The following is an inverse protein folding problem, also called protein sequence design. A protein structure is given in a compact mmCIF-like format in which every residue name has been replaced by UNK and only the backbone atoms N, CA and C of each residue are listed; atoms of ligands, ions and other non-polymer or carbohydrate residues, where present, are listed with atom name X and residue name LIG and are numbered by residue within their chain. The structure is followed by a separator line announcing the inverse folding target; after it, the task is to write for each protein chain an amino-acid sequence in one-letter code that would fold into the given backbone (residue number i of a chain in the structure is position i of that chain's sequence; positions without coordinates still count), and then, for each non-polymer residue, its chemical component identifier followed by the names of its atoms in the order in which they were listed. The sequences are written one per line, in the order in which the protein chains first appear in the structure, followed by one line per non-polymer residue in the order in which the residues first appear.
data_IF_468105004917
#
_entry.id   IF_468105004917
#
_cell.length_a   1.000
_cell.length_b   1.000
_cell.length_c   1.000
_cell.angle_alpha   90.00
_cell.angle_beta   90.00
_cell.angle_gamma   90.00
#
_symmetry.space_group_name_H-M   'P 1'
#
loop_
_entity.id
_entity.type
_entity.pdbx_description
1 polymer ?
#
# COMPACT_ATOMS: atom_id res chain seq x y z
N UNK A 1 -15.02 33.81 8.60
CA UNK A 1 -14.60 32.63 7.64
C UNK A 1 -15.51 31.38 7.82
N UNK A 2 -15.99 31.14 5.98
CA UNK A 2 -17.11 30.62 6.09
C UNK A 2 -17.06 28.81 6.81
N UNK A 3 -17.91 28.80 7.24
CA UNK A 3 -17.44 27.07 8.30
C UNK A 3 -17.47 26.51 7.05
N UNK A 4 -18.12 26.53 5.96
CA UNK A 4 -17.74 25.34 4.90
C UNK A 4 -16.57 25.34 4.14
N UNK A 5 -15.75 26.56 4.41
CA UNK A 5 -14.14 26.23 3.71
C UNK A 5 -13.65 25.90 4.66
N UNK A 6 -14.08 25.74 6.01
CA UNK A 6 -12.54 25.39 7.27
C UNK A 6 -13.11 24.07 7.07
N UNK A 7 -14.65 23.54 7.26
CA UNK A 7 -14.65 22.39 6.81
C UNK A 7 -14.30 21.04 5.68
N UNK A 8 -14.26 22.25 4.60
CA UNK A 8 -13.38 21.52 3.44
C UNK A 8 -11.73 21.36 3.58
N UNK A 9 -11.18 22.27 4.34
CA UNK A 9 -10.01 22.54 4.64
C UNK A 9 -9.41 20.91 5.48
N UNK A 10 -10.58 20.96 6.64
CA UNK A 10 -9.99 19.90 7.37
C UNK A 10 -10.24 18.64 6.98
N UNK A 11 -10.91 17.93 5.77
CA UNK A 11 -11.20 17.09 5.23
C UNK A 11 -9.87 17.16 4.36
N UNK A 12 -9.52 18.22 3.78
CA UNK A 12 -8.02 18.02 2.40
C UNK A 12 -6.93 17.56 3.66
N UNK A 13 -7.04 17.99 5.07
CA UNK A 13 -5.86 17.75 6.01
C UNK A 13 -5.74 16.48 6.88
N UNK A 14 -7.36 15.83 7.22
CA UNK A 14 -7.42 14.85 7.47
C UNK A 14 -7.03 13.92 6.10
N UNK A 15 -7.45 14.07 4.54
CA UNK A 15 -7.07 12.96 3.51
C UNK A 15 -5.23 12.96 3.76
N UNK A 16 -4.37 14.33 3.45
CA UNK A 16 -3.47 14.03 3.62
C UNK A 16 -2.89 13.55 4.55
N UNK A 17 -3.02 13.55 5.84
CA UNK A 17 -2.44 12.70 7.18
C UNK A 17 -2.54 11.34 7.05
N UNK A 18 -3.68 10.82 6.36
CA UNK A 18 -3.83 9.49 5.97
C UNK A 18 -2.86 8.59 4.56
N UNK A 19 -2.96 9.81 3.92
CA UNK A 19 -1.92 9.79 2.90
C UNK A 19 -0.65 9.38 3.31
N UNK A 20 -0.09 10.13 4.29
CA UNK A 20 1.43 10.29 5.00
C UNK A 20 1.20 8.88 5.85
N UNK A 21 0.78 8.43 6.25
CA UNK A 21 0.21 7.66 7.34
C UNK A 21 0.65 5.62 5.92
N UNK A 22 -0.09 5.97 5.27
CA UNK A 22 -0.03 4.81 4.03
C UNK A 22 1.22 4.86 3.37
N UNK A 23 1.86 6.31 3.12
CA UNK A 23 3.16 6.41 2.93
C UNK A 23 4.49 5.50 3.40
N UNK A 24 4.14 6.21 4.55
CA UNK A 24 5.09 5.03 5.69
C UNK A 24 4.79 3.69 5.83
N UNK A 25 3.69 3.21 6.36
CA UNK A 25 3.28 1.62 5.78
C UNK A 25 3.85 1.15 4.97
N UNK A 26 3.52 1.72 3.52
CA UNK A 26 4.36 1.13 2.47
C UNK A 26 5.88 1.13 2.65
N UNK A 27 6.77 2.08 3.15
CA UNK A 27 7.91 1.96 3.31
C UNK A 27 8.15 0.77 4.38
N UNK A 28 7.68 0.99 5.53
CA UNK A 28 7.82 -0.25 6.80
C UNK A 28 7.76 -1.99 6.36
N UNK A 29 6.41 -2.07 4.82
CA UNK A 29 6.43 -3.08 4.20
C UNK A 29 7.75 -3.57 3.99
N UNK A 30 8.62 -2.82 2.95
CA UNK A 30 9.36 -3.14 2.47
C UNK A 30 10.52 -3.72 3.47
N UNK A 31 10.86 -3.49 4.36
CA UNK A 31 11.60 -3.67 5.87
C UNK A 31 10.94 -5.13 6.03
N UNK A 32 9.48 -5.48 6.38
CA UNK A 32 9.18 -6.84 7.05
C UNK A 32 9.13 -7.90 5.74
N UNK A 33 9.00 -7.16 4.36
CA UNK A 33 9.20 -8.11 3.24
C UNK A 33 10.97 -8.76 3.24
N UNK A 34 11.27 -7.67 3.37
CA UNK A 34 13.13 -8.04 3.19
C UNK A 34 13.22 -9.10 4.39
N UNK A 35 12.99 -9.06 6.11
CA UNK A 35 12.87 -10.06 6.68
C UNK A 35 12.20 -11.21 6.69
N UNK A 36 11.18 -11.21 5.63
CA UNK A 36 10.45 -12.71 5.38
C UNK A 36 9.55 -12.68 6.66
N UNK A 37 9.22 -11.61 7.23
CA UNK A 37 8.25 -11.81 7.90
C UNK A 37 6.34 -11.97 7.66
N UNK A 38 6.04 -12.97 7.28
CA UNK A 38 4.76 -13.32 6.75
C UNK A 38 3.58 -12.58 7.32
N UNK A 39 3.46 -12.70 9.13
CA UNK A 39 2.53 -12.61 9.32
C UNK A 39 2.35 -11.12 9.66
N UNK A 40 3.90 -10.37 9.94
CA UNK A 40 3.84 -8.91 9.79
C UNK A 40 3.55 -7.75 8.49
N UNK A 41 3.35 -9.09 7.84
CA UNK A 41 3.09 -8.53 5.85
C UNK A 41 1.54 -8.57 6.22
N UNK A 42 0.96 -9.99 6.84
CA UNK A 42 -0.23 -10.21 6.38
C UNK A 42 -1.11 -8.71 7.20
N UNK A 43 -0.39 -8.56 8.39
CA UNK A 43 -1.47 -7.59 9.54
C UNK A 43 -1.03 -6.17 8.48
N UNK A 44 0.25 -5.93 7.96
CA UNK A 44 0.05 -4.79 7.22
C UNK A 44 -0.79 -4.62 5.76
N UNK A 45 -0.84 -5.50 5.54
CA UNK A 45 -1.92 -5.68 4.20
C UNK A 45 -3.21 -4.69 4.92
N UNK A 46 -3.84 -5.59 5.74
CA UNK A 46 -5.04 -5.13 6.57
C UNK A 46 -5.47 -3.90 6.73
N UNK A 47 -4.03 -3.03 7.25
CA UNK A 47 -4.17 -1.84 7.92
C UNK A 47 -4.07 -0.91 6.44
N UNK A 48 -3.34 -1.21 5.60
CA UNK A 48 -3.38 -0.46 4.01
C UNK A 48 -4.66 -0.71 3.44
N UNK A 49 -5.50 -1.79 3.93
CA UNK A 49 -6.39 -1.73 3.51
C UNK A 49 -7.76 -1.10 4.13
N UNK A 50 -7.22 -0.63 5.09
CA UNK A 50 -8.25 0.04 6.22
C UNK A 50 -7.76 1.79 5.70
N UNK A 51 -7.04 2.04 5.42
CA UNK A 51 -6.82 2.99 5.13
C UNK A 51 -6.94 4.13 4.17
N UNK A 52 -7.05 2.56 2.99
CA UNK A 52 -7.52 2.79 1.72
C UNK A 52 -9.12 3.23 2.02
N UNK A 53 -9.85 2.50 2.40
CA UNK A 53 -11.23 2.44 2.51
C UNK A 53 -11.28 4.14 3.52
N UNK A 54 -10.87 4.39 4.44
CA UNK A 54 -10.93 5.95 4.96
C UNK A 54 -10.76 7.03 4.09
N UNK A 55 -10.12 6.61 3.48
CA UNK A 55 -9.26 8.08 2.39
C UNK A 55 -10.91 8.10 1.07
N UNK A 56 -11.66 6.73 0.45
CA UNK A 56 -12.55 6.46 -0.08
C UNK A 56 -13.30 7.15 0.65
N UNK A 57 -13.90 6.97 1.82
CA UNK A 57 -14.87 8.04 2.61
C UNK A 57 -14.98 9.09 2.45
N UNK A 58 -13.62 9.88 2.71
CA UNK A 58 -13.57 11.02 2.44
C UNK A 58 -13.91 11.58 1.05
N UNK A 59 -13.79 10.62 0.19
CA UNK A 59 -13.64 11.58 -1.23
C UNK A 59 -15.32 12.30 -1.62
N UNK A 60 -16.45 11.42 -1.33
CA UNK A 60 -17.38 12.43 -1.81
C UNK A 60 -17.94 13.47 -0.73
N UNK A 61 -17.46 13.65 0.38
CA UNK A 61 -17.51 14.56 1.12
C UNK A 61 -16.72 15.90 0.46
N UNK A 62 -15.93 15.57 0.13
CA UNK A 62 -14.18 16.96 -0.19
C UNK A 62 -14.98 16.66 -2.02
N UNK A 63 -15.29 16.29 -2.57
CA UNK A 63 -15.93 16.67 -3.60
C UNK A 63 -17.58 17.21 -3.94
N UNK A 64 -18.01 17.03 -3.16
CA UNK A 64 -19.02 17.76 -2.84
C UNK A 64 -19.30 19.33 -1.73
N UNK A 65 -18.08 19.32 -1.29
CA UNK A 65 -18.00 20.33 -0.86
C UNK A 65 -17.14 21.77 -1.74
N UNK A 66 -16.05 21.19 -2.10
CA UNK A 66 -15.49 21.54 -3.62
C UNK A 66 -16.74 22.15 -4.72
N UNK A 67 -17.53 21.45 -5.18
CA UNK A 67 -18.69 22.07 -5.95
C UNK A 67 -19.44 23.05 -4.85
N UNK A 68 -19.89 23.16 -4.11
CA UNK A 68 -20.34 24.26 -3.06
C UNK A 68 -19.44 25.32 -3.18
N UNK A 69 -18.12 25.11 -2.76
CA UNK A 69 -17.31 26.24 -2.66
C UNK A 69 -17.10 26.99 -4.18
N UNK A 70 -16.91 26.19 -5.01
CA UNK A 70 -17.14 26.83 -6.22
C UNK A 70 -18.10 27.75 -6.79
N UNK A 71 -18.94 27.05 -6.44
CA UNK A 71 -20.24 27.71 -6.93
C UNK A 71 -20.56 28.73 -5.79
N UNK A 72 -20.12 28.82 -4.92
CA UNK A 72 -19.98 30.02 -3.90
C UNK A 72 -19.27 31.29 -4.04
N UNK A 73 -17.46 30.71 -4.14
CA UNK A 73 -17.15 31.45 -4.65
C UNK A 73 -17.08 32.21 -5.81
N UNK A 74 -17.70 31.77 -6.85
CA UNK A 74 -17.88 32.42 -8.30
C UNK A 74 -16.78 31.79 -9.11
N UNK A 75 -15.95 31.24 -8.85
CA UNK A 75 -14.69 30.70 -9.67
C UNK A 75 -15.16 30.22 -11.33
N UNK A 76 -16.50 30.05 -11.25
CA UNK A 76 -17.05 30.37 -13.07
C UNK A 76 -17.13 31.31 -13.74
N UNK A 77 -16.44 32.57 -12.95
CA UNK A 77 -16.29 33.81 -13.53
C UNK A 77 -15.22 34.35 -14.16
N UNK A 78 -14.43 34.33 -15.06
CA UNK A 78 -12.92 34.65 -15.30
C UNK A 78 -12.47 36.28 -14.83
N UNK A 79 -13.55 37.20 -14.57
CA UNK A 79 -13.52 38.38 -14.46
C UNK A 79 -13.00 38.67 -12.73
N UNK A 80 -13.12 37.86 -12.47
CA UNK A 80 -13.00 37.89 -10.73
C UNK A 80 -11.53 37.84 -10.48
N UNK A 81 -11.01 37.29 -11.28
CA UNK A 81 -9.26 37.13 -10.78
C UNK A 81 -8.33 38.04 -10.38
N UNK A 82 -8.48 39.61 -10.60
CA UNK A 82 -8.11 39.72 -9.61
C UNK A 82 -8.32 40.52 -8.16
N UNK A 83 -9.47 39.56 -7.74
CA UNK A 83 -9.88 39.97 -6.07
C UNK A 83 -9.51 38.46 -5.15
N UNK A 84 -8.58 37.43 -5.26
CA UNK A 84 -8.12 36.77 -4.99
C UNK A 84 -7.03 36.88 -4.57
N UNK A 85 -6.10 37.77 -4.92
CA UNK A 85 -4.54 38.58 -4.17
C UNK A 85 -5.31 38.79 -3.09
N UNK A 86 -4.53 38.45 -1.85
CA UNK A 86 -4.52 38.62 -0.50
C UNK A 86 -5.78 37.54 0.66
N UNK A 87 -6.82 36.84 0.14
CA UNK A 87 -7.35 35.93 0.68
C UNK A 87 -6.28 34.65 1.32
N UNK A 88 -5.89 35.11 2.60
CA UNK A 88 -5.17 34.05 3.21
C UNK A 88 -5.65 32.80 3.59
N UNK A 89 -6.69 32.54 3.09
CA UNK A 89 -7.22 31.11 2.92
C UNK A 89 -7.49 30.37 1.56
N UNK A 90 -7.10 31.32 0.73
CA UNK A 90 -6.23 31.08 -1.17
C UNK A 90 -5.10 30.36 -0.67
N UNK A 91 -4.92 31.07 -0.07
CA UNK A 91 -3.01 30.63 0.17
C UNK A 91 -2.91 29.66 1.24
N UNK A 92 -3.22 28.82 2.03
CA UNK A 92 -3.74 28.06 2.86
C UNK A 92 -4.53 26.82 1.59
N UNK A 93 -5.36 26.99 1.55
CA UNK A 93 -5.75 26.06 0.20
C UNK A 93 -4.82 25.48 -0.40
N UNK A 94 -4.01 26.27 -1.57
CA UNK A 94 -3.10 26.03 -2.67
C UNK A 94 -2.08 25.49 -1.84
N UNK A 95 -1.56 25.73 -0.24
CA UNK A 95 -0.47 24.94 0.16
C UNK A 95 -1.16 23.61 0.23
N UNK A 96 -2.41 22.99 1.20
CA UNK A 96 -2.44 22.11 1.18
C UNK A 96 -3.09 21.40 -0.30
N UNK A 97 -3.30 21.47 -1.03
CA UNK A 97 -3.30 20.79 -2.05
C UNK A 97 -2.34 20.31 -3.36
N UNK A 98 -1.26 21.44 -2.71
CA UNK A 98 0.38 21.16 -3.28
C UNK A 98 0.57 19.88 -2.64
N UNK A 99 0.67 20.08 -1.08
CA UNK A 99 0.83 18.81 -0.08
C UNK A 99 0.41 17.89 -0.42
N UNK A 100 -1.04 17.76 -0.52
CA UNK A 100 -2.15 16.88 -1.20
C UNK A 100 -1.45 15.81 -2.62
N UNK A 101 -1.10 16.50 -3.31
CA UNK A 101 -0.15 16.13 -4.64
C UNK A 101 0.77 15.71 -5.06
N UNK A 102 1.71 15.76 -3.91
CA UNK A 102 2.96 15.01 -3.25
C UNK A 102 2.92 13.96 -2.81
N UNK A 103 1.97 14.15 -2.08
CA UNK A 103 2.02 12.74 -1.15
C UNK A 103 1.07 11.83 -1.91
N UNK A 104 0.53 12.14 -2.51
CA UNK A 104 -0.57 11.25 -3.77
C UNK A 104 0.30 10.93 -4.60
N UNK A 105 1.34 11.57 -5.71
CA UNK A 105 2.80 11.30 -6.26
C UNK A 105 3.25 10.33 -5.91
N UNK A 106 3.59 10.63 -4.51
CA UNK A 106 4.48 9.65 -3.58
C UNK A 106 4.19 7.94 -3.42
N UNK A 107 2.73 7.92 -2.91
CA UNK A 107 2.17 6.59 -2.62
C UNK A 107 2.09 6.26 -3.74
N UNK A 108 1.41 6.73 -5.04
CA UNK A 108 1.66 6.15 -6.32
C UNK A 108 3.13 5.18 -6.63
N UNK A 109 4.21 6.01 -6.47
CA UNK A 109 5.49 5.63 -6.76
C UNK A 109 5.73 4.14 -5.93
N UNK A 110 5.35 4.62 -4.08
CA UNK A 110 6.07 3.15 -3.65
C UNK A 110 4.90 2.51 -3.83
N UNK A 111 3.70 2.62 -4.10
CA UNK A 111 2.74 1.13 -4.76
C UNK A 111 3.25 0.26 -5.44
N UNK A 112 3.89 1.27 -6.83
CA UNK A 112 4.52 0.55 -8.01
C UNK A 112 5.69 -0.34 -7.81
N UNK A 113 6.69 0.03 -6.65
CA UNK A 113 8.05 -0.50 -6.33
C UNK A 113 6.96 -1.34 -5.60
N UNK A 114 6.07 -1.61 -4.20
CA UNK A 114 5.73 -2.62 -4.09
C UNK A 114 5.36 -3.86 -4.67
N UNK A 115 4.53 -3.38 -5.67
CA UNK A 115 3.63 -3.87 -6.68
C UNK A 115 5.11 -5.03 -7.67
N UNK A 116 6.33 -4.11 -7.51
CA UNK A 116 7.41 -4.80 -8.12
C UNK A 116 8.00 -6.00 -7.41
N UNK A 117 8.25 -5.53 -5.82
CA UNK A 117 9.05 -6.79 -5.25
C UNK A 117 7.62 -8.12 -4.72
N UNK A 118 6.61 -7.96 -4.88
CA UNK A 118 5.34 -8.86 -4.56
C UNK A 118 5.62 -9.76 -6.22
N UNK A 119 5.70 -8.99 -7.64
CA UNK A 119 5.74 -9.71 -8.40
C UNK A 119 6.93 -10.76 -8.63
N UNK A 120 8.24 -9.88 -7.70
CA UNK A 120 9.41 -10.41 -8.17
C UNK A 120 9.09 -11.61 -7.13
N UNK A 121 8.70 -12.15 -6.10
CA UNK A 121 8.73 -12.75 -4.71
C UNK A 121 7.82 -14.04 -5.33
N UNK A 122 6.77 -13.48 -6.62
CA UNK A 122 5.84 -14.87 -6.62
C UNK A 122 6.63 -15.73 -7.77
N UNK A 123 7.60 -14.69 -8.85
CA UNK A 123 8.12 -15.62 -9.56
C UNK A 123 9.20 -16.74 -8.84
N UNK A 124 10.42 -15.82 -7.95
CA UNK A 124 10.62 -16.55 -6.92
C UNK A 124 10.46 -18.17 -6.45
N UNK A 125 9.03 -17.90 -6.04
CA UNK A 125 8.41 -18.93 -4.84
C UNK A 125 7.93 -19.68 -5.77
N UNK A 126 7.52 -19.58 -7.27
CA UNK A 126 7.23 -20.56 -7.93
C UNK A 126 8.33 -21.42 -8.39
N UNK A 127 9.47 -20.96 -8.47
CA UNK A 127 10.62 -21.70 -9.44
C UNK A 127 11.02 -22.41 -8.14
N UNK A 128 10.76 -22.03 -7.00
CA UNK A 128 11.08 -22.95 -6.10
C UNK A 128 10.18 -24.25 -5.94
N UNK A 129 8.97 -23.41 -6.27
CA UNK A 129 7.77 -24.67 -5.94
C UNK A 129 7.95 -26.01 -7.36
N UNK A 130 8.58 -25.41 -8.35
CA UNK A 130 8.55 -26.13 -9.54
C UNK A 130 10.40 -26.56 -9.29
N UNK A 131 10.98 -26.13 -8.96
CA UNK A 131 12.08 -27.08 -8.29
C UNK A 131 11.82 -28.08 -7.38
N UNK A 132 11.07 -27.77 -6.56
CA UNK A 132 10.16 -29.51 -5.46
C UNK A 132 9.65 -29.86 -6.25
N UNK A 133 8.52 -29.90 -7.24
CA UNK A 133 7.73 -30.88 -7.66
C UNK A 133 8.74 -31.70 -8.85
N UNK A 134 9.53 -31.28 -9.19
CA UNK A 134 10.81 -31.79 -10.40
C UNK A 134 11.61 -32.52 -9.43
N UNK A 135 12.10 -32.76 -8.38
CA UNK A 135 12.96 -33.41 -7.64
C UNK A 135 13.07 -34.75 -7.16
N UNK A 136 13.60 -35.20 -8.30
CA UNK A 136 14.10 -36.58 -8.73
C UNK A 136 14.98 -36.63 -7.31
N UNK A 137 15.49 -37.83 -6.60
CA UNK A 137 16.02 -38.25 -5.40
C UNK A 137 17.48 -38.18 -5.97
N UNK A 138 18.00 -36.97 -5.66
CA UNK A 138 19.59 -37.35 -6.02
C UNK A 138 20.58 -38.61 -6.06
N UNK A 139 19.92 -39.23 -5.20
CA UNK A 139 20.96 -40.79 -4.82
C UNK A 139 19.70 -41.50 -4.72
N UNK A 140 19.27 -42.31 -5.56
CA UNK A 140 18.77 -43.85 -4.99
C UNK A 140 19.80 -44.71 -4.24
N UNK A 141 19.20 -45.11 -2.93
CA UNK A 141 20.17 -46.08 -2.32
C UNK A 141 20.29 -47.25 -3.36
N UNK A 142 21.55 -47.94 -3.42
CA UNK A 142 21.99 -48.74 -3.93
C UNK A 142 21.06 -49.86 -4.04
N UNK A 143 20.87 -50.82 -5.32
CA UNK A 143 19.52 -52.11 -4.85
C UNK A 143 20.09 -53.06 -4.09
N UNK A 144 21.67 -52.94 -3.87
CA UNK A 144 22.28 -54.28 -3.33
C UNK A 144 22.29 -54.37 -1.45
N UNK A 145 21.89 -53.45 -0.60
CA UNK A 145 21.90 -53.74 0.78
C UNK A 145 20.70 -54.55 1.51
N UNK A 146 20.06 -55.66 0.44
CA UNK A 146 19.20 -56.88 1.35
C UNK A 146 20.38 -57.64 2.12
N UNK A 147 20.80 -57.09 3.27
CA UNK A 147 21.02 -57.95 4.27
C UNK A 147 20.53 -58.99 4.44
N UNK A 148 21.43 -60.20 4.46
CA UNK A 148 20.30 -61.39 4.32
C UNK A 148 19.84 -61.83 6.18
N UNK A 149 18.75 -62.06 6.04
CA UNK A 149 17.85 -61.65 7.22
C UNK A 149 18.85 -62.17 8.50
N UNK A 150 19.41 -61.99 9.64
CA UNK A 150 19.72 -63.10 10.63
C UNK A 150 18.95 -64.11 10.75
N UNK A 151 19.51 -65.11 10.26
CA UNK A 151 19.24 -66.82 10.82
C UNK A 151 19.07 -66.71 12.36
N UNK A 152 17.96 -66.52 12.97
CA UNK A 152 18.12 -67.02 14.12
C UNK A 152 18.45 -68.44 14.32
N UNK A 153 19.12 -68.88 14.75
CA UNK A 153 20.13 -70.24 14.68
C UNK A 153 19.11 -70.96 15.84
N UNK A 154 17.96 -71.78 15.09
CA UNK A 154 17.29 -72.61 16.26
C UNK A 154 18.27 -73.57 17.66
N UNK A 155 18.37 -73.16 18.71
CA UNK A 155 17.97 -74.58 19.86
C UNK A 155 18.89 -75.86 19.22
N UNK A 156 19.90 -76.11 20.50
CA UNK A 156 20.43 -77.22 20.47
C UNK A 156 20.79 -77.16 22.43
#
# INVERSE_FOLDING_TARGET
MNPEIERYLALLQQRLSLLRILAQQLVDCRREFVAMDLDGMHGRITEQEDLCRQIQLLDPAIDSLQRTCAQQLGLARPDAAGSLEGNAWADRLRGVMHELGKAQAEVGRLNQIHAAYLRRSRRTVNMLMNLFGNYALTYAPPAGSRLPAPRIAERG
#
